data_IF_703716903820
#
_entry.id   IF_703716903820
#
_cell.length_a   1.000
_cell.length_b   1.000
_cell.length_c   1.000
_cell.angle_alpha   90.00
_cell.angle_beta   90.00
_cell.angle_gamma   90.00
#
_symmetry.space_group_name_H-M   'P 1'
#
loop_
_entity.id
_entity.type
_entity.pdbx_description
1 polymer ?
#
# COMPACT_ATOMS: atom_id res chain seq x y z
N UNK A 1 -15.29 10.27 -5.29
CA UNK A 1 -15.51 9.55 -3.45
C UNK A 1 -14.10 10.37 -2.82
N UNK A 2 -14.31 11.02 -1.50
CA UNK A 2 -13.57 11.28 -0.77
C UNK A 2 -12.60 10.26 0.20
N UNK A 3 -11.47 10.39 0.42
CA UNK A 3 -10.73 9.86 0.93
C UNK A 3 -11.05 9.37 2.88
N UNK A 4 -11.93 9.98 2.84
CA UNK A 4 -12.49 9.36 4.20
C UNK A 4 -13.69 8.71 3.98
N UNK A 5 -14.97 8.61 2.95
CA UNK A 5 -15.73 7.89 2.12
C UNK A 5 -14.88 6.35 2.24
N UNK A 6 -13.51 6.24 1.22
CA UNK A 6 -13.01 5.35 0.85
C UNK A 6 -12.17 4.67 2.14
N UNK A 7 -12.18 5.32 3.55
CA UNK A 7 -11.38 4.91 4.73
C UNK A 7 -12.70 4.33 4.72
N UNK A 8 -14.10 4.36 4.73
CA UNK A 8 -15.25 3.97 5.80
C UNK A 8 -15.87 2.84 5.08
N UNK A 9 -15.23 2.52 3.76
CA UNK A 9 -15.59 1.28 3.02
C UNK A 9 -14.95 0.23 2.98
N UNK A 10 -13.41 0.81 3.09
CA UNK A 10 -12.10 0.04 2.90
C UNK A 10 -12.39 -0.96 4.13
N UNK A 11 -12.01 -0.01 5.00
CA UNK A 11 -11.50 -0.62 6.38
C UNK A 11 -12.39 -1.89 7.05
N UNK A 12 -14.11 -2.33 6.62
CA UNK A 12 -14.40 -2.99 7.34
C UNK A 12 -13.91 -4.42 6.48
N UNK A 13 -13.51 -4.52 5.19
CA UNK A 13 -12.98 -5.26 4.15
C UNK A 13 -11.66 -5.78 4.63
N UNK A 14 -10.77 -4.83 4.99
CA UNK A 14 -9.36 -5.49 5.57
C UNK A 14 -9.46 -5.64 6.78
N UNK A 15 -9.97 -5.46 7.62
CA UNK A 15 -10.35 -6.06 9.07
C UNK A 15 -10.34 -7.22 9.15
N UNK A 16 -11.98 -7.20 8.29
CA UNK A 16 -12.26 -8.94 8.14
C UNK A 16 -10.75 -9.89 7.57
N UNK A 17 -9.86 -9.60 7.32
CA UNK A 17 -8.33 -9.73 6.62
C UNK A 17 -7.37 -10.19 7.41
N UNK A 18 -7.82 -9.40 8.86
CA UNK A 18 -6.63 -9.15 9.07
C UNK A 18 -5.82 -8.41 8.97
N UNK A 19 -6.44 -7.28 8.52
CA UNK A 19 -5.31 -6.06 8.32
C UNK A 19 -5.89 -4.82 8.94
N UNK A 20 -5.22 -4.41 9.49
CA UNK A 20 -5.77 -2.71 10.44
C UNK A 20 -5.00 -1.80 9.37
N UNK A 21 -5.73 -0.46 9.48
CA UNK A 21 -5.14 0.74 9.12
C UNK A 21 -4.34 1.37 10.02
N UNK A 22 -2.78 1.70 9.74
CA UNK A 22 -2.35 2.65 11.17
C UNK A 22 -3.43 3.36 11.85
N UNK A 23 -2.87 3.64 13.25
CA UNK A 23 -3.47 4.46 13.95
C UNK A 23 -3.46 5.82 13.64
N UNK A 24 -3.28 6.54 12.79
CA UNK A 24 -2.36 7.76 12.67
C UNK A 24 -3.25 7.89 11.56
N UNK A 25 -4.39 8.42 12.15
CA UNK A 25 -5.50 8.65 10.99
C UNK A 25 -5.36 9.04 9.84
N UNK A 26 -4.92 10.90 9.63
CA UNK A 26 -3.79 12.12 9.14
C UNK A 26 -3.24 11.07 8.25
N UNK A 27 -2.26 10.76 8.34
CA UNK A 27 -1.25 9.64 7.81
C UNK A 27 -2.25 8.57 6.73
N UNK A 28 -2.98 8.17 6.85
CA UNK A 28 -3.70 6.69 6.39
C UNK A 28 -4.87 7.65 5.27
N UNK A 29 -5.29 8.97 5.62
CA UNK A 29 -6.26 9.52 4.58
C UNK A 29 -5.36 10.24 3.39
N UNK A 30 -4.42 10.78 3.89
CA UNK A 30 -3.07 11.14 2.71
C UNK A 30 -2.69 9.98 1.92
N UNK A 31 -2.61 8.93 2.10
CA UNK A 31 -1.86 7.04 1.19
C UNK A 31 -3.47 7.41 0.42
N UNK A 32 -4.72 6.98 1.27
CA UNK A 32 -5.76 6.76 0.49
C UNK A 32 -6.34 8.07 -0.16
N UNK A 33 -5.81 9.05 0.14
CA UNK A 33 -5.90 10.05 -1.19
C UNK A 33 -5.37 9.75 -2.13
N UNK A 34 -4.00 9.87 -1.92
CA UNK A 34 -2.82 9.10 -3.31
C UNK A 34 -3.48 7.73 -4.14
N UNK A 35 -4.12 7.22 -3.14
CA UNK A 35 -4.28 5.73 -4.25
C UNK A 35 -5.45 6.20 -4.92
N UNK A 36 -6.09 7.25 -4.60
CA UNK A 36 -7.74 7.61 -5.63
C UNK A 36 -6.90 8.42 -6.57
N UNK A 37 -5.93 9.06 -6.27
CA UNK A 37 -4.91 9.89 -7.84
C UNK A 37 -4.82 8.56 -9.02
N UNK A 38 -4.16 8.06 -7.73
CA UNK A 38 -3.27 6.56 -8.87
C UNK A 38 -4.05 5.52 -9.24
N UNK A 39 -5.57 5.70 -9.10
CA UNK A 39 -6.20 5.21 -10.01
C UNK A 39 -6.76 6.40 -11.06
N UNK A 40 -7.22 7.62 -10.99
CA UNK A 40 -7.76 8.14 -11.78
C UNK A 40 -6.71 8.18 -12.84
N UNK A 41 -5.24 8.66 -12.66
CA UNK A 41 -4.33 8.49 -13.17
C UNK A 41 -3.96 8.01 -13.86
N UNK A 42 -3.94 6.42 -13.62
CA UNK A 42 -3.35 4.87 -14.30
C UNK A 42 -4.30 3.71 -14.67
N UNK A 43 -5.46 3.99 -14.55
CA UNK A 43 -6.94 3.46 -14.27
C UNK A 43 -6.74 2.04 -12.96
N UNK A 44 -6.04 1.88 -12.38
CA UNK A 44 -5.95 1.11 -11.14
C UNK A 44 -5.18 1.43 -9.74
N UNK A 45 -5.49 1.31 -8.68
CA UNK A 45 -4.56 1.83 -7.26
C UNK A 45 -3.16 1.05 -7.47
N UNK A 46 -2.19 2.05 -8.27
CA UNK A 46 -0.46 1.78 -7.92
C UNK A 46 -0.12 2.31 -6.37
N UNK A 47 0.65 1.60 -5.73
CA UNK A 47 0.95 1.55 -4.51
C UNK A 47 1.54 3.49 -4.65
N UNK A 48 1.18 3.99 -3.24
CA UNK A 48 1.23 4.99 -3.68
C UNK A 48 3.01 5.57 -2.70
N UNK A 49 3.33 5.12 -2.62
CA UNK A 49 4.65 5.41 -1.84
C UNK A 49 5.71 4.32 -2.87
N UNK A 50 5.73 3.74 -4.09
CA UNK A 50 6.20 3.11 -5.55
C UNK A 50 6.06 3.61 -6.69
N UNK A 51 6.99 3.89 -7.17
CA UNK A 51 7.15 4.55 -8.84
C UNK A 51 6.42 3.62 -9.37
N UNK A 52 4.72 4.00 -10.49
CA UNK A 52 3.98 3.31 -11.08
C UNK A 52 4.60 3.32 -12.26
N UNK A 53 4.86 2.53 -13.00
CA UNK A 53 5.50 2.87 -14.51
C UNK A 53 4.24 3.20 -15.28
N UNK A 54 2.72 3.09 -14.79
CA UNK A 54 1.80 3.12 -15.89
C UNK A 54 1.12 2.22 -16.87
N UNK A 55 2.02 1.31 -16.80
CA UNK A 55 1.58 -0.02 -17.35
C UNK A 55 1.83 -1.25 -16.42
N UNK A 56 0.14 -0.89 -17.06
CA UNK A 56 -0.62 -2.31 -15.95
C UNK A 56 0.25 -3.97 -15.79
N UNK A 57 0.66 -4.21 -16.58
CA UNK A 57 1.27 -5.29 -16.84
C UNK A 57 2.54 -5.54 -15.72
N UNK A 58 2.93 -4.34 -15.54
CA UNK A 58 4.58 -3.71 -15.08
C UNK A 58 4.23 -3.87 -13.72
N UNK A 59 2.98 -3.11 -13.57
CA UNK A 59 2.58 -2.80 -11.94
C UNK A 59 1.62 -3.42 -11.31
N UNK A 60 1.43 -4.74 -12.00
CA UNK A 60 0.65 -5.86 -10.82
C UNK A 60 1.03 -6.35 -9.46
N UNK A 61 1.92 -6.27 -9.38
CA UNK A 61 2.63 -6.58 -8.05
C UNK A 61 2.17 -5.34 -7.03
N UNK A 62 1.99 -3.83 -7.62
CA UNK A 62 2.25 -3.17 -6.60
C UNK A 62 0.74 -2.23 -6.81
N UNK A 63 -0.03 -3.27 -7.12
CA UNK A 63 -1.86 -2.65 -7.13
C UNK A 63 -1.87 -2.59 -5.59
N UNK A 64 -2.49 -1.96 -5.03
CA UNK A 64 -2.96 -1.94 -3.39
C UNK A 64 -4.22 -2.57 -3.50
N UNK A 65 -4.16 -3.80 -2.52
CA UNK A 65 -3.05 -4.05 -1.59
C UNK A 65 -1.98 -5.33 -2.41
N UNK A 66 -1.16 -4.69 -2.18
CA UNK A 66 0.05 -4.74 -3.11
C UNK A 66 0.34 -6.49 -2.43
N UNK A 67 1.04 -7.45 -3.50
CA UNK A 67 1.58 -8.73 -3.18
C UNK A 67 2.82 -8.84 -1.71
N UNK A 68 3.23 -7.60 -1.47
CA UNK A 68 3.96 -7.67 -0.52
C UNK A 68 3.46 -7.09 1.00
N UNK A 69 2.16 -6.86 0.74
CA UNK A 69 1.43 -6.39 2.15
C UNK A 69 1.28 -7.62 2.94
N UNK A 70 0.80 -8.43 2.74
CA UNK A 70 1.34 -10.02 3.62
C UNK A 70 2.07 -10.24 4.34
N UNK A 71 3.31 -10.29 3.46
CA UNK A 71 4.49 -11.25 4.12
C UNK A 71 5.18 -9.73 4.67
N UNK A 72 4.66 -8.40 4.34
CA UNK A 72 5.70 -7.13 5.64
C UNK A 72 4.64 -7.13 6.51
N UNK A 73 3.61 -7.50 6.56
CA UNK A 73 2.69 -7.04 7.74
C UNK A 73 3.08 -8.19 8.60
N UNK A 74 3.15 -9.76 8.40
CA UNK A 74 3.60 -11.02 9.04
C UNK A 74 5.29 -10.86 9.46
N UNK A 75 6.11 -10.28 8.72
CA UNK A 75 7.64 -10.17 9.09
C UNK A 75 7.52 -8.70 10.15
N UNK A 76 7.05 -7.48 9.80
CA UNK A 76 7.36 -6.54 10.34
C UNK A 76 6.05 -5.55 11.38
N UNK A 77 5.22 -6.26 10.65
CA UNK A 77 3.84 -6.01 11.53
C UNK A 77 2.89 -4.60 11.19
N UNK A 78 4.00 -4.00 9.49
CA UNK A 78 3.59 -2.90 9.00
C UNK A 78 3.71 -3.55 7.07
N UNK A 79 2.86 -2.91 6.14
CA UNK A 79 3.33 -3.31 5.05
C UNK A 79 4.44 -1.76 4.19
N UNK A 80 5.03 -1.82 3.78
CA UNK A 80 5.99 -1.37 3.31
C UNK A 80 5.43 0.42 3.16
N UNK A 81 4.44 0.89 2.56
CA UNK A 81 3.76 2.29 3.05
C UNK A 81 3.15 2.08 4.63
N UNK A 82 3.23 1.93 5.49
CA UNK A 82 2.73 1.75 6.72
C UNK A 82 0.76 1.90 6.65
N UNK A 83 0.50 1.95 5.53
CA UNK A 83 -1.31 2.05 5.25
C UNK A 83 -1.65 1.15 6.15
N UNK A 84 -1.32 -0.33 6.18
CA UNK A 84 -1.95 -1.67 6.38
C UNK A 84 -0.71 -2.30 7.77
N UNK A 85 -1.27 -2.33 8.88
CA UNK A 85 -0.34 -3.08 9.92
C UNK A 85 -1.46 -3.96 11.02
N UNK A 86 -0.67 -4.79 11.52
CA UNK A 86 -1.14 -5.55 12.27
C UNK A 86 -1.67 -5.11 13.88
N UNK A 87 -2.40 -5.58 14.34
CA UNK A 87 -3.46 -5.05 15.87
C UNK A 87 -2.06 -5.01 16.34
N UNK A 88 -1.15 -5.91 16.79
CA UNK A 88 -0.19 -5.63 17.58
C UNK A 88 0.55 -4.42 17.80
N UNK A 89 1.30 -4.45 16.14
CA UNK A 89 2.00 -3.01 15.69
C UNK A 89 1.07 -1.40 16.20
N UNK A 90 -0.02 -1.41 15.98
CA UNK A 90 -0.94 -0.45 16.31
C UNK A 90 -0.82 -0.19 17.77
N UNK A 91 -0.87 -1.29 18.76
CA UNK A 91 -1.06 -1.56 19.70
C UNK A 91 0.21 -1.12 20.64
N UNK A 92 1.40 -1.07 19.84
CA UNK A 92 2.64 -0.69 20.28
C UNK A 92 3.67 -1.91 21.12
N UNK A 93 2.83 -2.94 20.72
CA UNK A 93 3.42 -4.33 20.95
C UNK A 93 4.59 -5.41 20.39
N UNK A 94 4.64 -4.52 19.10
CA UNK A 94 5.65 -5.19 18.38
C UNK A 94 6.51 -3.96 17.66
N UNK A 95 8.06 -4.04 17.51
CA UNK A 95 8.99 -2.83 17.10
C UNK A 95 8.28 -2.28 15.99
N UNK A 96 8.55 -1.04 15.75
CA UNK A 96 8.34 -0.41 14.63
C UNK A 96 9.76 -0.22 13.99
N UNK A 97 9.79 -1.15 12.98
CA UNK A 97 10.84 -1.32 12.15
C UNK A 97 10.92 -1.23 11.10
N UNK A 98 11.93 -0.30 10.14
CA UNK A 98 11.52 0.26 8.91
C UNK A 98 11.55 -1.34 7.65
N UNK A 99 10.61 -0.96 7.12
CA UNK A 99 9.96 -2.28 6.41
C UNK A 99 10.78 -1.92 5.18
N UNK A 100 11.54 -3.05 4.36
CA UNK A 100 12.39 -3.20 3.15
C UNK A 100 11.67 -3.20 1.98
N UNK A 101 12.14 -2.93 1.21
CA UNK A 101 11.68 -3.10 -0.20
C UNK A 101 11.76 -4.23 -0.73
N UNK A 102 10.70 -5.12 -0.64
CA UNK A 102 10.67 -6.29 -1.21
C UNK A 102 10.81 -6.64 -3.05
N UNK A 103 10.00 -5.53 -3.80
CA UNK A 103 9.96 -5.19 -4.73
C UNK A 103 11.59 -5.52 -5.62
N UNK A 104 11.65 -6.27 -6.60
CA UNK A 104 12.39 -6.64 -7.40
C UNK A 104 12.95 -5.41 -8.10
N UNK A 105 14.33 -5.34 -8.05
CA UNK A 105 14.77 -4.21 -8.69
C UNK A 105 14.43 -3.75 -10.63
N UNK A 106 14.61 -5.13 -10.89
CA UNK A 106 14.39 -5.17 -12.28
C UNK A 106 13.08 -4.80 -12.82
N UNK A 107 11.95 -4.96 -12.10
CA UNK A 107 11.07 -4.90 -12.47
C UNK A 107 10.69 -2.92 -11.99
N UNK A 108 11.32 -2.39 -11.29
CA UNK A 108 11.47 -0.83 -10.80
C UNK A 108 12.01 -0.43 -12.39
N UNK A 109 13.47 -1.20 -13.12
CA UNK A 109 14.37 -0.91 -14.04
C UNK A 109 13.35 -1.11 -15.26
N UNK A 110 12.84 -2.24 -15.25
CA UNK A 110 11.80 -2.02 -16.45
C UNK A 110 11.12 -1.24 -16.42
N UNK A 111 10.17 -0.22 -15.61
CA UNK A 111 9.20 0.23 -16.03
C UNK A 111 9.58 1.69 -16.10
N UNK A 112 11.08 2.17 -15.98
CA UNK A 112 12.25 3.27 -16.36
C UNK A 112 12.44 3.08 -17.89
N UNK A 113 12.96 1.79 -18.52
CA UNK A 113 12.92 1.51 -19.90
C UNK A 113 11.81 1.52 -20.57
N UNK A 114 10.66 1.04 -20.01
CA UNK A 114 8.96 1.48 -21.02
C UNK A 114 9.36 2.44 -21.91
N UNK A 115 9.24 1.98 -23.06
CA UNK A 115 8.91 3.29 -24.09
C UNK A 115 7.92 3.07 -24.32
N UNK A 116 6.55 3.69 -24.75
CA UNK A 116 5.25 3.87 -25.16
C UNK A 116 5.31 3.51 -26.92
#
# INVERSE_FOLDING_TARGET
>A
MTPQEFYEKLRPLQESKGFFFNKDKEFVLDLLESLLVNRDRYGYMACPCRLASGNRDLDKDIFCPCVYREPDVAEFGACYCGLYVSQEWNDGKVPHETVPERRDPEKLLAGLLFEE
#
